data_IF_313474323204
#
_entry.id   IF_313474323204
#
_cell.length_a   1.000
_cell.length_b   1.000
_cell.length_c   1.000
_cell.angle_alpha   90.00
_cell.angle_beta   90.00
_cell.angle_gamma   90.00
#
_symmetry.space_group_name_H-M   'P 1'
#
loop_
_entity.id
_entity.type
_entity.pdbx_description
1 polymer ?
#
# COMPACT_ATOMS: atom_id res chain seq x y z
N UNK A 1 12.42 -14.76 15.93
CA UNK A 1 12.21 -15.07 14.79
C UNK A 1 11.31 -14.23 13.94
N UNK A 2 12.58 -13.54 13.06
CA UNK A 2 12.69 -12.70 12.60
C UNK A 2 11.30 -12.03 11.51
N UNK A 3 10.24 -12.68 11.22
CA UNK A 3 9.05 -12.45 10.67
C UNK A 3 8.30 -12.03 11.76
N UNK A 4 7.90 -12.42 13.30
CA UNK A 4 7.38 -11.99 14.28
C UNK A 4 7.77 -10.47 14.97
N UNK A 5 9.33 -10.09 14.52
CA UNK A 5 9.91 -8.87 15.16
C UNK A 5 9.66 -8.02 13.66
N UNK A 6 9.60 -8.05 12.69
CA UNK A 6 9.49 -7.19 11.61
C UNK A 6 7.79 -6.79 11.63
N UNK A 7 6.68 -8.06 11.65
CA UNK A 7 5.22 -7.45 12.10
C UNK A 7 5.20 -6.72 13.13
N UNK A 8 5.49 -6.74 14.18
CA UNK A 8 5.38 -6.25 15.48
C UNK A 8 6.31 -4.44 15.82
N UNK A 9 6.78 -4.74 14.74
CA UNK A 9 7.80 -3.31 14.62
C UNK A 9 6.59 -2.56 13.64
N UNK A 10 6.02 -3.27 12.33
CA UNK A 10 4.88 -2.84 11.70
C UNK A 10 4.13 -2.09 12.82
N UNK A 11 3.17 -3.11 13.00
CA UNK A 11 1.75 -2.69 14.10
C UNK A 11 2.74 -1.45 14.96
N UNK A 12 3.52 -1.28 15.65
CA UNK A 12 3.83 0.19 16.13
C UNK A 12 4.14 0.87 15.59
N UNK A 13 4.44 0.78 14.22
CA UNK A 13 4.37 2.53 13.16
C UNK A 13 3.34 2.55 13.01
N UNK A 14 2.24 1.31 12.31
CA UNK A 14 0.56 1.92 12.02
C UNK A 14 0.28 2.19 13.13
N UNK A 15 0.36 1.76 14.16
CA UNK A 15 -0.71 2.38 15.49
C UNK A 15 -0.60 4.23 15.58
N UNK A 16 0.56 4.92 15.13
CA UNK A 16 0.59 5.90 14.88
C UNK A 16 -0.09 7.10 14.14
N UNK A 17 -0.35 6.01 13.04
CA UNK A 17 -1.75 6.55 11.85
C UNK A 17 -2.80 7.33 12.20
N UNK A 18 -3.21 7.19 13.54
CA UNK A 18 -4.29 7.24 14.57
C UNK A 18 -4.64 8.94 14.83
N UNK A 19 -3.06 9.14 14.61
CA UNK A 19 -2.64 10.52 14.78
C UNK A 19 -2.33 11.55 13.26
N UNK A 20 -1.45 10.71 12.94
CA UNK A 20 -0.45 11.65 11.94
C UNK A 20 -1.16 11.39 10.53
N UNK A 21 -1.95 10.48 10.32
CA UNK A 21 -2.59 9.90 9.16
C UNK A 21 -1.47 9.39 8.50
N UNK A 22 -1.71 9.13 6.97
CA UNK A 22 -0.90 8.75 5.72
C UNK A 22 -1.55 9.28 4.70
N UNK A 23 -0.85 8.94 3.55
CA UNK A 23 -0.71 9.45 2.26
C UNK A 23 -0.70 7.73 1.84
N UNK A 24 -1.62 7.55 1.03
CA UNK A 24 -1.21 6.30 0.08
C UNK A 24 -0.24 7.20 -1.46
N UNK A 25 0.53 6.32 -1.60
CA UNK A 25 1.24 6.17 -3.11
C UNK A 25 0.60 4.89 -3.58
N UNK A 26 0.82 4.57 -4.43
CA UNK A 26 1.03 3.25 -5.55
C UNK A 26 2.07 4.45 -6.86
N UNK A 27 3.34 2.79 -6.69
CA UNK A 27 4.11 2.59 -7.57
C UNK A 27 3.96 1.39 -8.71
N UNK A 28 3.72 1.73 -10.36
CA UNK A 28 3.42 0.62 -10.72
C UNK A 28 5.01 0.60 -11.38
N UNK A 29 5.18 -0.84 -12.08
CA UNK A 29 6.16 -1.51 -12.75
C UNK A 29 6.36 -2.76 -13.98
N UNK A 30 6.26 -2.12 -15.03
CA UNK A 30 6.08 -3.39 -15.87
C UNK A 30 7.73 -4.05 -15.58
N UNK A 31 7.60 -5.24 -15.12
CA UNK A 31 8.88 -5.97 -14.97
C UNK A 31 9.07 -6.15 -16.52
N UNK A 32 10.35 -6.75 -16.82
CA UNK A 32 10.91 -7.21 -18.22
C UNK A 32 10.06 -8.41 -18.46
N UNK A 33 9.59 -9.59 -17.71
CA UNK A 33 8.28 -10.67 -17.76
C UNK A 33 7.13 -9.53 -18.25
N UNK A 34 6.75 -8.75 -18.52
CA UNK A 34 5.44 -8.54 -18.82
C UNK A 34 4.43 -8.94 -17.55
N UNK A 35 4.92 -8.87 -16.73
CA UNK A 35 3.96 -9.19 -15.15
C UNK A 35 4.06 -7.62 -14.62
N UNK A 36 2.88 -6.91 -14.47
CA UNK A 36 2.60 -5.97 -13.60
C UNK A 36 1.97 -5.96 -13.05
N UNK A 37 3.51 -4.83 -11.97
CA UNK A 37 3.23 -4.76 -10.56
C UNK A 37 2.96 -3.51 -10.09
N UNK A 38 1.57 -3.26 -9.10
CA UNK A 38 1.68 -1.88 -8.64
C UNK A 38 1.55 -2.39 -7.10
N UNK A 39 2.55 -1.67 -6.52
CA UNK A 39 3.10 -1.42 -5.41
C UNK A 39 2.45 -0.37 -4.57
N UNK A 40 1.74 -0.73 -3.33
CA UNK A 40 1.04 0.26 -2.27
C UNK A 40 2.28 0.65 -1.51
N UNK A 41 2.27 1.95 -0.95
CA UNK A 41 3.26 2.26 -0.14
C UNK A 41 2.65 3.49 0.47
N UNK A 42 2.33 3.29 1.85
CA UNK A 42 1.55 4.33 2.59
C UNK A 42 3.23 5.17 3.17
N UNK A 43 2.62 6.35 3.44
CA UNK A 43 3.35 7.76 4.16
C UNK A 43 3.04 8.50 5.06
N UNK A 44 3.55 8.18 6.36
CA UNK A 44 3.50 9.32 7.52
C UNK A 44 4.72 9.94 7.91
N UNK A 45 5.11 11.24 8.44
CA UNK A 45 5.54 11.83 8.88
C UNK A 45 7.30 11.11 8.23
N UNK A 46 7.62 11.37 7.23
CA UNK A 46 8.36 10.64 6.33
C UNK A 46 8.69 8.91 6.49
N UNK A 47 8.51 8.14 7.21
CA UNK A 47 8.41 7.23 7.54
C UNK A 47 7.23 6.22 5.96
N UNK A 48 8.45 5.84 5.12
CA UNK A 48 7.49 5.10 3.90
C UNK A 48 7.40 3.31 4.67
N UNK A 49 6.20 2.81 4.67
CA UNK A 49 5.96 1.62 4.71
C UNK A 49 5.20 0.93 3.59
N UNK A 50 5.80 -0.13 3.58
CA UNK A 50 5.70 -1.29 2.43
C UNK A 50 4.02 -1.70 2.47
N UNK A 51 2.84 -1.53 1.85
CA UNK A 51 1.35 -2.12 2.25
C UNK A 51 1.74 -3.46 1.80
N UNK A 52 1.18 -3.17 0.53
CA UNK A 52 1.08 -4.33 -0.52
C UNK A 52 1.61 -4.31 -1.86
N UNK A 53 1.90 -5.20 -2.70
CA UNK A 53 2.38 -5.81 -4.26
C UNK A 53 0.90 -6.16 -4.61
N UNK A 54 0.36 -5.35 -5.84
CA UNK A 54 -1.27 -6.26 -6.85
C UNK A 54 -0.13 -6.79 -7.85
N UNK A 55 -0.15 -7.72 -8.42
CA UNK A 55 -0.24 -8.33 -9.58
C UNK A 55 -1.14 -8.16 -10.48
N UNK A 56 -1.24 -7.59 -11.33
CA UNK A 56 -2.43 -6.90 -12.63
C UNK A 56 -1.88 -7.83 -13.73
N UNK A 57 -1.30 -9.25 -14.10
CA UNK A 57 -1.36 -9.75 -15.30
C UNK A 57 -2.88 -10.07 -15.89
N UNK A 58 -3.35 -9.82 -17.34
CA UNK A 58 -4.58 -9.94 -17.43
C UNK A 58 -5.57 -8.76 -17.70
N UNK A 59 -5.63 -7.95 -16.56
CA UNK A 59 -5.88 -6.93 -16.28
C UNK A 59 -5.72 -5.69 -17.02
N UNK A 60 -7.63 -5.14 -16.92
CA UNK A 60 -7.09 -3.95 -18.42
C UNK A 60 -7.02 -2.97 -16.97
N UNK A 61 -5.58 -2.26 -16.96
CA UNK A 61 -5.33 -0.73 -15.80
C UNK A 61 -6.24 0.35 -16.79
N UNK A 62 -7.11 0.46 -17.01
CA UNK A 62 -8.22 2.09 -16.77
C UNK A 62 -8.16 2.42 -15.48
N UNK A 63 -8.89 3.70 -15.64
CA UNK A 63 -9.45 4.22 -14.28
C UNK A 63 -10.10 3.61 -13.50
N UNK A 64 -10.91 2.98 -13.87
CA UNK A 64 -11.63 2.43 -13.15
C UNK A 64 -11.07 0.46 -12.20
N UNK A 65 -10.21 0.69 -12.45
CA UNK A 65 -9.33 -0.41 -12.21
C UNK A 65 -8.33 0.21 -10.82
N UNK A 66 -7.84 0.98 -11.57
CA UNK A 66 -6.56 1.66 -10.49
C UNK A 66 -7.75 1.98 -9.29
N UNK A 67 -9.05 3.11 -9.35
CA UNK A 67 -9.91 3.33 -8.58
C UNK A 67 -10.04 2.17 -7.50
N UNK A 68 -10.65 0.80 -7.74
CA UNK A 68 -11.04 -0.18 -7.32
C UNK A 68 -9.80 -0.44 -6.19
N UNK A 69 -8.49 -0.46 -6.59
CA UNK A 69 -7.33 -0.92 -5.95
C UNK A 69 -6.55 0.20 -4.91
N UNK A 70 -7.40 1.63 -4.90
CA UNK A 70 -7.29 2.63 -4.49
C UNK A 70 -8.55 2.33 -3.12
N UNK A 71 -9.11 1.91 -3.25
CA UNK A 71 -10.43 1.64 -1.87
C UNK A 71 -10.37 0.54 -1.59
N UNK A 72 -9.65 -0.45 -2.01
CA UNK A 72 -9.09 -1.34 -0.96
C UNK A 72 -7.71 -0.91 -0.23
N UNK A 73 -6.61 -0.36 -0.71
CA UNK A 73 -5.85 0.15 0.01
C UNK A 73 -6.44 1.24 1.21
N UNK A 74 -7.70 2.04 0.93
CA UNK A 74 -7.78 2.86 1.95
C UNK A 74 -8.70 1.76 3.02
N UNK A 75 -9.40 1.03 2.87
CA UNK A 75 -10.35 0.12 3.47
C UNK A 75 -9.24 -0.60 4.73
N UNK A 76 -8.56 -0.98 3.22
CA UNK A 76 -7.10 -1.81 4.36
C UNK A 76 -6.81 -0.80 5.50
N UNK A 77 -6.08 0.19 5.18
CA UNK A 77 -5.34 1.21 5.84
C UNK A 77 -6.80 1.52 7.17
N UNK A 78 -7.91 2.17 6.72
CA UNK A 78 -8.58 2.56 7.34
C UNK A 78 -9.02 4.13 6.94
N UNK A 79 -10.64 4.22 6.05
CA UNK A 79 -10.73 5.46 5.55
C UNK A 79 -10.55 6.77 6.53
N UNK A 80 -10.58 6.78 8.05
CA UNK A 80 -10.31 7.98 8.70
C UNK A 80 -8.66 8.50 9.10
N UNK A 81 -7.94 7.09 8.56
CA UNK A 81 -6.46 7.33 8.95
C UNK A 81 -6.19 7.82 7.80
N UNK A 82 -6.53 7.77 6.45
CA UNK A 82 -5.50 8.04 5.30
C UNK A 82 -6.16 10.20 5.01
N UNK A 83 -5.11 10.88 4.48
CA UNK A 83 -5.43 11.83 4.25
C UNK A 83 -5.93 12.19 2.50
#
# INVERSE_FOLDING_TARGET
DEKNEVEQSLERKKFKWNTTRVSIVSYGWIHIQRCPIINFITIACNEPIFLKAVYTSGEYKDVRYLKQLFVEAIKEVGPVKVV
#
